data_IF_813018968097
#
_entry.id   IF_813018968097
#
_cell.length_a   1.000
_cell.length_b   1.000
_cell.length_c   1.000
_cell.angle_alpha   90.00
_cell.angle_beta   90.00
_cell.angle_gamma   90.00
#
_symmetry.space_group_name_H-M   'P 1'
#
loop_
_entity.id
_entity.type
_entity.pdbx_description
1 polymer ?
#
# COMPACT_ATOMS: atom_id res chain seq x y z
N UNK A 1 14.45 18.87 5.97
CA UNK A 1 13.35 19.20 6.44
C UNK A 1 13.41 19.54 6.39
N UNK A 2 13.42 19.58 6.15
CA UNK A 2 12.55 19.32 6.18
C UNK A 2 12.40 19.35 6.56
N UNK A 3 12.02 19.59 6.50
CA UNK A 3 11.19 19.45 6.31
C UNK A 3 10.48 19.31 6.76
N UNK A 4 10.72 19.63 7.33
CA UNK A 4 10.53 20.21 7.46
C UNK A 4 10.57 20.41 7.91
N UNK A 5 10.52 20.54 7.82
CA UNK A 5 9.78 21.35 8.31
C UNK A 5 9.80 21.32 8.31
N UNK A 6 8.91 21.29 8.16
CA UNK A 6 8.68 21.72 8.26
C UNK A 6 8.65 21.94 8.52
N UNK A 7 8.18 22.36 8.67
CA UNK A 7 7.98 22.23 9.07
C UNK A 7 7.27 22.54 9.54
N UNK A 8 7.36 23.48 9.43
CA UNK A 8 6.96 23.71 10.13
C UNK A 8 6.83 23.52 10.88
N UNK A 9 6.70 24.59 11.36
CA UNK A 9 6.08 23.78 12.43
C UNK A 9 5.95 23.04 11.78
N UNK A 10 5.63 22.43 12.29
CA UNK A 10 4.94 21.23 11.68
C UNK A 10 4.37 20.63 12.94
N UNK A 11 3.22 20.45 12.61
CA UNK A 11 2.92 19.05 13.81
C UNK A 11 3.41 17.57 13.73
N UNK A 12 3.43 17.22 14.29
CA UNK A 12 4.06 16.05 14.84
C UNK A 12 2.86 14.98 14.05
N UNK A 13 2.99 13.48 13.50
CA UNK A 13 2.26 12.89 13.40
C UNK A 13 1.47 12.27 14.55
N UNK A 14 0.24 12.05 14.25
CA UNK A 14 -0.18 11.29 15.59
C UNK A 14 -0.19 9.22 15.82
N UNK A 15 -0.22 8.68 16.86
CA UNK A 15 -0.20 7.38 16.49
C UNK A 15 -0.53 6.55 15.97
N UNK A 16 -1.71 7.22 15.17
CA UNK A 16 -2.31 6.79 14.31
C UNK A 16 -1.93 6.41 13.08
N UNK A 17 -1.39 7.47 12.49
CA UNK A 17 -0.98 8.02 11.62
C UNK A 17 0.71 6.58 11.11
N UNK A 18 1.33 7.02 12.26
CA UNK A 18 2.95 6.07 12.38
C UNK A 18 1.85 4.85 12.17
N UNK A 19 0.96 4.31 12.75
CA UNK A 19 0.64 2.59 12.30
C UNK A 19 0.21 2.64 11.27
N UNK A 20 -0.35 3.38 10.68
CA UNK A 20 -1.38 3.45 9.23
C UNK A 20 0.24 3.40 8.53
N UNK A 21 1.04 3.96 8.49
CA UNK A 21 2.47 3.98 7.90
C UNK A 21 3.01 2.63 7.69
N UNK A 22 2.95 2.25 8.72
CA UNK A 22 3.25 1.00 9.32
C UNK A 22 2.81 -0.40 8.31
N UNK A 23 1.24 -0.45 8.20
CA UNK A 23 0.58 -0.96 7.44
C UNK A 23 0.43 -1.16 5.89
N UNK A 24 1.33 0.03 5.87
CA UNK A 24 1.66 0.66 4.13
C UNK A 24 3.06 -0.08 3.81
N UNK A 25 4.01 -0.32 4.70
CA UNK A 25 5.21 -1.16 4.56
C UNK A 25 4.98 -2.47 4.82
N UNK A 26 4.10 -2.89 5.16
CA UNK A 26 3.43 -4.38 5.42
C UNK A 26 2.81 -4.58 3.95
N UNK A 27 2.18 -3.76 3.63
CA UNK A 27 1.48 -4.18 2.10
C UNK A 27 2.67 -4.19 0.48
N UNK A 28 3.81 -3.49 1.05
CA UNK A 28 4.71 -3.18 -0.07
C UNK A 28 5.79 -4.20 0.61
N UNK A 29 5.94 -4.85 1.37
CA UNK A 29 6.27 -6.21 1.73
C UNK A 29 5.95 -7.50 0.58
N UNK A 30 4.82 -7.46 0.65
CA UNK A 30 3.52 -8.24 0.26
C UNK A 30 3.55 -8.68 -0.96
N UNK A 31 3.38 -6.81 -1.52
CA UNK A 31 3.54 -6.76 -3.00
C UNK A 31 4.95 -7.38 -3.71
N UNK A 32 6.23 -7.35 -3.14
CA UNK A 32 7.11 -7.17 -3.50
C UNK A 32 7.27 -9.02 -3.65
N UNK A 33 6.95 -9.84 -2.37
CA UNK A 33 6.60 -11.41 -2.53
C UNK A 33 5.75 -11.35 -3.32
N UNK A 34 4.94 -11.26 -3.48
CA UNK A 34 4.11 -11.46 -5.24
C UNK A 34 4.89 -11.26 -6.27
N UNK A 35 5.46 -10.06 -6.67
CA UNK A 35 6.53 -9.95 -7.90
C UNK A 35 7.53 -10.93 -8.15
N UNK A 36 8.10 -11.64 -6.82
CA UNK A 36 9.21 -12.49 -6.80
C UNK A 36 8.93 -13.62 -7.27
N UNK A 37 7.57 -13.94 -6.86
CA UNK A 37 6.95 -15.41 -7.04
C UNK A 37 6.61 -15.59 -8.54
N UNK A 38 5.69 -14.14 -9.03
CA UNK A 38 5.47 -14.69 -10.72
C UNK A 38 6.14 -15.33 -11.55
N UNK A 39 7.67 -15.36 -11.88
CA UNK A 39 8.08 -16.43 -12.94
C UNK A 39 8.33 -17.42 -11.89
N UNK A 40 7.74 -18.32 -11.46
CA UNK A 40 7.53 -19.30 -10.71
C UNK A 40 6.06 -19.94 -11.63
N UNK A 41 4.95 -19.54 -11.79
CA UNK A 41 4.12 -19.67 -11.97
C UNK A 41 3.91 -19.76 -13.78
N UNK A 42 2.70 -20.84 -13.96
CA UNK A 42 2.12 -21.26 -15.40
C UNK A 42 1.36 -19.86 -15.80
N UNK A 43 1.05 -19.59 -17.22
CA UNK A 43 0.16 -18.57 -17.90
C UNK A 43 -0.85 -18.91 -17.04
N UNK A 44 -1.51 -20.05 -16.45
CA UNK A 44 -2.97 -20.20 -16.45
C UNK A 44 -2.49 -19.55 -15.15
N UNK A 45 -2.37 -19.99 -13.89
CA UNK A 45 -1.64 -19.44 -12.58
C UNK A 45 -1.73 -18.11 -12.56
N UNK A 46 -0.94 -17.25 -13.89
CA UNK A 46 -0.53 -15.82 -13.41
C UNK A 46 -2.37 -15.07 -13.75
N UNK A 47 -2.94 -15.41 -14.54
CA UNK A 47 -3.81 -15.51 -14.84
C UNK A 47 -5.00 -15.71 -14.26
N UNK A 48 -4.98 -16.59 -12.86
CA UNK A 48 -6.06 -16.69 -12.01
C UNK A 48 -5.60 -15.70 -10.74
N UNK A 49 -3.99 -15.56 -10.49
CA UNK A 49 -3.73 -14.40 -10.08
C UNK A 49 -4.41 -12.93 -9.86
N UNK A 50 -3.66 -12.48 -11.26
CA UNK A 50 -4.24 -11.38 -11.54
C UNK A 50 -5.74 -11.39 -11.49
N UNK A 51 -6.91 -12.28 -11.79
CA UNK A 51 -8.04 -12.03 -11.42
C UNK A 51 -8.77 -12.08 -9.92
N UNK A 52 -7.65 -12.90 -9.37
CA UNK A 52 -7.86 -12.81 -7.74
C UNK A 52 -7.42 -11.31 -7.44
N UNK A 53 -6.43 -10.86 -7.38
CA UNK A 53 -5.97 -9.61 -6.98
C UNK A 53 -6.75 -8.00 -7.52
N UNK A 54 -7.37 -8.23 -8.58
CA UNK A 54 -8.48 -7.18 -9.27
C UNK A 54 -9.86 -7.60 -8.50
N UNK A 55 -10.10 -8.80 -7.62
CA UNK A 55 -11.42 -8.82 -7.05
C UNK A 55 -11.02 -8.67 -5.53
N UNK A 56 -9.73 -8.02 -5.16
CA UNK A 56 -9.05 -7.79 -3.92
C UNK A 56 -9.84 -6.54 -3.04
N UNK A 57 -10.72 -6.52 -2.48
CA UNK A 57 -11.34 -5.33 -1.69
C UNK A 57 -10.93 -5.45 -0.51
N UNK A 58 -10.66 -4.13 0.74
CA UNK A 58 -10.91 -2.61 -0.60
C UNK A 58 -9.15 -2.98 -1.27
N UNK A 59 -9.65 -2.12 -2.47
CA UNK A 59 -8.39 -1.54 -3.81
C UNK A 59 -7.85 -0.15 -3.05
N UNK A 60 -6.36 -0.49 -3.30
CA UNK A 60 -5.59 0.84 -2.73
C UNK A 60 -6.34 2.20 -3.14
N UNK A 61 -7.05 1.93 -4.22
CA UNK A 61 -7.81 2.96 -4.96
C UNK A 61 -8.72 3.67 -3.83
N UNK A 62 -9.58 2.64 -3.21
CA UNK A 62 -10.60 3.00 -2.38
C UNK A 62 -9.96 3.83 -1.24
N UNK A 63 -9.04 3.42 -0.63
CA UNK A 63 -8.01 3.96 0.68
C UNK A 63 -7.76 5.25 0.06
N UNK A 64 -7.11 5.22 -0.67
CA UNK A 64 -6.79 6.74 -1.51
C UNK A 64 -7.80 7.36 -1.48
N UNK A 65 -8.99 7.32 -1.86
CA UNK A 65 -10.05 8.29 -1.88
C UNK A 65 -10.57 8.79 -0.73
N UNK A 66 -10.13 8.03 0.05
CA UNK A 66 -10.92 8.02 1.58
C UNK A 66 -9.74 8.86 2.02
N UNK A 67 -8.37 9.01 1.93
CA UNK A 67 -7.63 9.87 2.33
C UNK A 67 -7.33 10.92 1.95
N UNK A 68 -7.66 10.65 0.81
CA UNK A 68 -8.46 12.71 -0.32
C UNK A 68 -9.12 13.54 0.48
N UNK A 69 -10.53 12.60 1.10
CA UNK A 69 -12.01 13.20 1.31
C UNK A 69 -11.72 14.43 2.28
N UNK A 70 -12.43 15.08 2.51
CA UNK A 70 -12.64 16.14 3.30
C UNK A 70 -13.32 15.56 4.69
#
# INVERSE_FOLDING_TARGET
>A
MSLDKNSGARMPLSGEAIRMMNYVDDVAVTLRRILALVPTLTPEERQRVSEYLTQSKPAVETVQAALAAK
#
